data_IF_116810196461
#
_entry.id   IF_116810196461
#
_cell.length_a   1.000
_cell.length_b   1.000
_cell.length_c   1.000
_cell.angle_alpha   90.00
_cell.angle_beta   90.00
_cell.angle_gamma   90.00
#
_symmetry.space_group_name_H-M   'P 1'
#
loop_
_entity.id
_entity.type
_entity.pdbx_description
1 polymer ?
#
# COMPACT_ATOMS: atom_id res chain seq x y z
N UNK A 1 -14.30 18.20 13.54
CA UNK A 1 -13.08 18.80 13.76
C UNK A 1 -13.17 18.89 15.84
N UNK A 2 -11.84 18.74 16.44
CA UNK A 2 -11.54 18.83 17.62
C UNK A 2 -10.58 19.59 17.26
N UNK A 3 -10.98 21.47 18.18
CA UNK A 3 -10.08 22.12 18.16
C UNK A 3 -9.34 22.63 17.07
N UNK A 4 -10.51 22.73 16.22
CA UNK A 4 -10.14 23.30 14.43
C UNK A 4 -8.53 22.14 13.83
N UNK A 5 -8.99 20.99 14.37
CA UNK A 5 -7.68 19.66 13.81
C UNK A 5 -8.68 18.77 12.86
N UNK A 6 -8.17 18.29 12.25
CA UNK A 6 -8.47 16.96 11.32
C UNK A 6 -7.84 15.64 12.01
N UNK A 7 -9.21 14.96 12.27
CA UNK A 7 -9.20 13.32 12.58
C UNK A 7 -8.34 12.34 11.86
N UNK A 8 -7.49 11.96 12.63
CA UNK A 8 -6.33 10.92 11.95
C UNK A 8 -6.86 9.50 12.17
N UNK A 9 -6.78 8.47 11.37
CA UNK A 9 -6.68 7.09 11.89
C UNK A 9 -5.53 6.58 10.91
N UNK A 10 -4.57 5.50 11.71
CA UNK A 10 -3.62 5.36 11.31
C UNK A 10 -4.10 3.96 11.43
N UNK A 11 -3.36 3.16 10.26
CA UNK A 11 -3.60 1.19 9.34
C UNK A 11 -2.77 1.04 9.05
N UNK A 12 -1.72 0.25 9.83
CA UNK A 12 -0.29 -0.06 10.48
C UNK A 12 0.01 -1.31 11.18
N UNK A 13 0.27 -2.06 11.07
CA UNK A 13 0.61 -3.35 11.92
C UNK A 13 2.25 -3.41 12.20
N UNK A 14 2.90 -2.97 11.56
CA UNK A 14 4.45 -2.25 11.77
C UNK A 14 4.39 -1.47 13.04
N UNK A 15 5.23 -1.70 13.83
CA UNK A 15 5.65 -0.94 15.64
C UNK A 15 6.24 0.18 15.01
N UNK A 16 7.47 0.49 14.04
CA UNK A 16 8.17 1.87 14.01
C UNK A 16 7.13 2.38 13.17
N UNK A 17 6.69 2.20 12.39
CA UNK A 17 6.30 3.18 11.33
C UNK A 17 5.04 3.72 11.97
N UNK A 18 4.04 2.67 12.48
CA UNK A 18 2.88 3.49 13.27
C UNK A 18 3.29 4.35 14.07
N UNK A 19 4.36 4.04 15.18
CA UNK A 19 4.88 4.77 16.41
C UNK A 19 5.20 6.03 15.73
N UNK A 20 6.12 6.20 14.09
CA UNK A 20 6.57 7.22 13.56
C UNK A 20 5.26 8.18 13.02
N UNK A 21 4.68 7.93 12.26
CA UNK A 21 3.24 8.34 11.67
C UNK A 21 2.52 8.72 13.11
N UNK A 22 2.05 8.08 14.08
CA UNK A 22 1.59 8.58 15.51
C UNK A 22 2.31 9.90 16.08
N UNK A 23 3.42 9.94 15.90
CA UNK A 23 4.61 11.00 16.12
C UNK A 23 4.46 12.03 15.13
N UNK A 24 4.22 12.23 14.65
CA UNK A 24 4.33 13.10 13.23
C UNK A 24 3.19 13.39 13.54
N UNK A 25 1.78 12.98 13.69
CA UNK A 25 0.17 13.75 13.52
C UNK A 25 0.44 14.20 15.29
N UNK A 26 1.15 13.59 16.23
CA UNK A 26 0.49 14.39 17.22
C UNK A 26 1.38 15.71 17.38
N UNK A 27 2.71 15.60 16.83
CA UNK A 27 2.82 16.75 16.82
C UNK A 27 3.00 17.86 16.03
N UNK A 28 1.83 17.74 15.21
CA UNK A 28 1.30 18.57 14.21
C UNK A 28 0.14 19.44 14.71
N UNK A 29 0.30 21.08 14.43
CA UNK A 29 -0.97 21.81 15.03
C UNK A 29 -2.26 21.58 14.02
N UNK A 30 -2.85 21.40 13.50
CA UNK A 30 -3.25 20.73 11.93
C UNK A 30 -3.87 19.62 12.31
N UNK A 31 -3.49 18.41 12.78
CA UNK A 31 -4.01 16.79 12.98
C UNK A 31 -3.79 16.57 14.67
N UNK A 32 -5.03 15.40 14.79
CA UNK A 32 -4.92 14.72 15.76
C UNK A 32 -5.07 13.41 15.56
N UNK A 33 -4.69 12.54 16.20
CA UNK A 33 -4.88 10.96 16.22
C UNK A 33 -5.82 11.03 17.20
N UNK A 34 -6.94 10.10 16.10
CA UNK A 34 -7.93 9.49 15.91
C UNK A 34 -7.91 8.13 17.10
N UNK A 35 -7.05 7.40 15.96
CA UNK A 35 -6.99 5.57 16.48
C UNK A 35 -5.68 5.17 15.44
N UNK A 36 -5.17 4.40 16.13
CA UNK A 36 -4.25 3.69 15.24
C UNK A 36 -4.45 1.93 15.58
N UNK A 37 -5.00 1.46 13.86
CA UNK A 37 -5.04 -0.30 14.34
C UNK A 37 -3.90 -0.94 13.63
N UNK A 38 -4.02 -1.85 13.43
CA UNK A 38 -2.99 -3.10 13.39
C UNK A 38 -3.73 -3.47 11.90
N UNK A 39 -5.02 -4.05 12.04
CA UNK A 39 -5.80 -4.74 10.60
C UNK A 39 -6.49 -3.81 9.73
N UNK A 40 -6.35 -3.99 8.72
CA UNK A 40 -7.27 -3.48 7.36
C UNK A 40 -8.61 -3.58 7.61
N UNK A 41 -8.94 -5.03 7.52
CA UNK A 41 -9.92 -5.50 7.52
C UNK A 41 -11.33 -4.83 8.50
N UNK A 42 -10.85 -4.28 9.85
CA UNK A 42 -11.84 -3.77 10.75
C UNK A 42 -12.12 -1.72 10.48
N UNK A 43 -10.85 -1.38 9.46
CA UNK A 43 -10.96 0.00 9.33
C UNK A 43 -12.63 0.29 8.73
N UNK A 44 -12.88 0.41 8.08
CA UNK A 44 -14.72 0.10 8.11
C UNK A 44 -15.24 0.22 9.10
N UNK A 45 -15.54 -0.67 9.90
CA UNK A 45 -16.22 -0.89 10.51
C UNK A 45 -15.96 0.15 12.25
N UNK A 46 -14.64 0.57 11.93
CA UNK A 46 -13.95 1.53 12.85
C UNK A 46 -14.61 3.18 12.32
N UNK A 47 -14.66 3.77 11.35
CA UNK A 47 -14.60 4.61 10.57
C UNK A 47 -16.53 4.72 10.85
N UNK A 48 -17.41 3.57 11.12
CA UNK A 48 -18.78 3.77 11.59
C UNK A 48 -18.93 4.08 13.20
N UNK A 49 -18.00 3.70 13.94
CA UNK A 49 -18.18 3.73 14.96
C UNK A 49 -17.39 5.55 15.67
N UNK A 50 -16.34 5.51 15.09
CA UNK A 50 -15.67 6.73 15.08
C UNK A 50 -15.12 7.89 13.80
N UNK A 51 -15.88 8.28 13.07
CA UNK A 51 -15.52 8.91 11.95
C UNK A 51 -14.32 9.79 12.12
N UNK A 52 -13.39 9.89 10.65
CA UNK A 52 -12.36 9.98 11.01
C UNK A 52 -12.27 11.24 9.41
N UNK A 53 -11.61 11.98 9.52
CA UNK A 53 -11.25 12.92 8.34
C UNK A 53 -10.26 12.11 7.15
N UNK A 54 -8.91 11.51 7.70
CA UNK A 54 -7.99 11.01 7.19
C UNK A 54 -7.53 9.99 7.76
N UNK A 55 -7.56 8.97 6.40
CA UNK A 55 -6.81 7.59 6.68
C UNK A 55 -5.10 7.63 6.21
N UNK A 56 -4.16 7.31 6.81
CA UNK A 56 -2.92 6.91 6.71
C UNK A 56 -3.04 5.21 6.13
N UNK A 57 -3.09 4.70 5.15
CA UNK A 57 -3.53 3.55 5.18
C UNK A 57 -2.41 2.42 4.22
N UNK A 58 -1.37 1.53 5.54
CA UNK A 58 -0.72 0.40 4.88
C UNK A 58 -1.68 -0.47 3.39
N UNK A 59 -0.72 -0.79 2.62
CA UNK A 59 -1.25 -1.92 1.71
C UNK A 59 -1.36 -3.42 2.23
N UNK A 60 -0.45 -3.69 2.91
CA UNK A 60 -0.68 -4.87 3.70
C UNK A 60 -0.40 -5.01 4.73
N UNK A 61 -1.73 -5.58 5.67
CA UNK A 61 -1.29 -5.07 7.02
C UNK A 61 -1.55 -6.89 7.42
N UNK A 62 -1.66 -6.97 9.22
CA UNK A 62 -1.97 -7.65 9.90
C UNK A 62 -2.48 -8.91 9.06
N UNK A 63 -2.05 -10.27 9.12
CA UNK A 63 -2.42 -11.48 8.16
C UNK A 63 -2.65 -11.51 6.85
N UNK A 64 -2.04 -10.51 6.34
CA UNK A 64 -2.31 -9.93 4.95
C UNK A 64 -3.32 -9.95 4.39
N UNK A 65 -3.80 -9.02 5.54
CA UNK A 65 -5.29 -8.32 4.76
C UNK A 65 -5.03 -7.10 4.19
N UNK A 66 -5.32 -6.81 2.91
CA UNK A 66 -5.39 -5.48 1.78
C UNK A 66 -5.95 -4.14 2.85
N UNK A 67 -5.58 -3.50 2.69
CA UNK A 67 -5.55 -2.01 2.75
C UNK A 67 -6.09 -1.33 1.35
N UNK A 68 -6.05 -1.91 0.25
CA UNK A 68 -6.50 -1.09 -0.47
C UNK A 68 -7.90 -2.14 -0.78
N UNK A 69 -8.12 -3.15 -0.56
CA UNK A 69 -9.63 -3.46 -0.76
C UNK A 69 -10.59 -2.54 0.78
N UNK A 70 -9.85 -2.70 1.85
CA UNK A 70 -10.51 -1.48 3.12
C UNK A 70 -10.39 -0.34 2.50
N UNK A 71 -9.63 0.64 1.79
CA UNK A 71 -9.59 1.97 1.38
C UNK A 71 -10.95 1.81 0.21
N UNK A 72 -11.33 0.77 -0.70
CA UNK A 72 -12.51 0.54 -1.30
C UNK A 72 -13.66 0.28 -0.57
N UNK A 73 -14.00 0.02 -0.09
CA UNK A 73 -14.99 -0.03 1.22
C UNK A 73 -15.57 1.03 1.77
N UNK A 74 -14.24 1.53 2.41
CA UNK A 74 -14.41 3.27 3.09
C UNK A 74 -14.67 3.91 2.02
N UNK A 75 -13.99 4.20 0.53
CA UNK A 75 -14.62 5.36 0.04
C UNK A 75 -16.10 5.19 -0.10
N UNK A 76 -16.07 3.53 -0.54
CA UNK A 76 -17.63 3.95 -0.91
C UNK A 76 -18.85 4.48 -0.19
N UNK A 77 -18.75 4.03 1.74
CA UNK A 77 -19.49 4.16 2.56
C UNK A 77 -19.32 5.47 2.99
N UNK A 78 -17.98 5.89 2.95
CA UNK A 78 -17.49 7.35 3.63
C UNK A 78 -16.75 8.36 2.73
N UNK A 79 -17.32 8.78 1.82
CA UNK A 79 -16.95 9.38 0.28
C UNK A 79 -16.00 10.88 0.93
N UNK A 80 -16.42 11.13 2.12
CA UNK A 80 -15.95 12.39 2.21
C UNK A 80 -14.24 12.14 2.98
N UNK A 81 -14.08 10.98 3.51
CA UNK A 81 -12.82 10.40 4.43
C UNK A 81 -12.33 10.84 3.41
N UNK A 82 -11.08 11.39 3.04
CA UNK A 82 -9.77 11.38 2.84
C UNK A 82 -9.05 10.30 3.15
N UNK A 83 -8.12 9.12 2.24
CA UNK A 83 -7.19 7.89 2.42
C UNK A 83 -5.81 8.69 1.73
N UNK A 84 -4.88 8.35 2.22
CA UNK A 84 -3.41 8.11 1.88
C UNK A 84 -3.09 6.90 1.69
N UNK A 85 -2.91 6.17 0.75
CA UNK A 85 -2.08 5.27 0.62
C UNK A 85 -0.54 5.04 1.07
N UNK A 86 -0.07 4.58 2.25
CA UNK A 86 1.44 4.17 2.54
C UNK A 86 1.85 3.06 2.17
N UNK A 87 3.29 2.97 1.95
CA UNK A 87 4.14 1.47 1.49
C UNK A 87 5.20 1.27 1.08
N UNK A 88 6.19 0.43 2.17
CA UNK A 88 7.23 0.11 1.66
C UNK A 88 7.47 -0.41 0.09
N UNK A 89 6.65 -1.01 -0.28
CA UNK A 89 6.71 -2.04 -1.34
C UNK A 89 6.27 -0.85 -2.81
N UNK A 90 7.43 -1.13 -3.54
CA UNK A 90 6.94 0.24 -4.51
C UNK A 90 6.48 -0.62 -5.94
N UNK A 91 5.52 -0.80 -5.84
CA UNK A 91 4.89 -1.95 -6.59
C UNK A 91 3.67 -0.68 -7.83
N UNK A 92 3.71 -1.16 -8.84
CA UNK A 92 3.65 -0.14 -9.78
C UNK A 92 1.90 -0.41 -9.83
N UNK A 93 1.29 -1.86 -9.35
CA UNK A 93 -0.14 -1.98 -9.47
C UNK A 93 -1.00 -0.62 -8.68
N UNK A 94 -0.22 -1.22 -6.95
CA UNK A 94 -0.97 -0.85 -6.03
C UNK A 94 -1.29 1.09 -6.61
N UNK A 95 -0.43 1.53 -7.04
CA UNK A 95 -0.30 3.24 -7.41
C UNK A 95 -1.98 2.99 -8.80
N UNK A 96 -2.03 1.63 -9.51
CA UNK A 96 -3.22 2.26 -10.59
C UNK A 96 -4.23 1.48 -9.46
N UNK A 97 -3.82 0.93 -8.66
CA UNK A 97 -5.51 0.47 -8.05
C UNK A 97 -5.57 1.38 -6.95
N UNK A 98 -4.84 2.25 -6.33
CA UNK A 98 -5.07 3.47 -5.67
C UNK A 98 -5.93 4.24 -6.54
N UNK A 99 -5.33 4.46 -7.96
CA UNK A 99 -6.75 5.73 -8.41
C UNK A 99 -7.61 5.06 -8.78
N UNK A 100 -7.60 4.02 -9.07
CA UNK A 100 -9.01 2.92 -9.86
C UNK A 100 -9.93 3.33 -8.01
N UNK A 101 -9.46 3.28 -7.50
CA UNK A 101 -10.59 3.41 -5.55
C UNK A 101 -10.84 4.67 -5.35
N UNK A 102 -9.85 5.83 -6.70
CA UNK A 102 -10.15 7.35 -5.95
C UNK A 102 -9.43 7.41 -4.43
N UNK A 103 -8.59 7.06 -4.36
CA UNK A 103 -7.75 7.68 -2.59
C UNK A 103 -7.12 8.99 -3.35
N UNK A 104 -6.99 9.83 -2.34
CA UNK A 104 -6.49 11.34 -2.36
C UNK A 104 -5.08 10.98 -2.61
N UNK A 105 -4.46 10.30 -1.75
CA UNK A 105 -2.90 10.24 -2.07
C UNK A 105 -2.20 9.07 -1.48
N UNK A 106 -0.93 8.93 -2.57
CA UNK A 106 0.14 7.45 -2.61
C UNK A 106 1.14 8.05 -1.97
N UNK A 107 2.29 7.28 -1.18
CA UNK A 107 3.24 7.90 -0.29
C UNK A 107 3.85 6.49 0.01
N UNK A 108 5.26 6.58 -0.54
CA UNK A 108 6.61 5.73 -0.21
C UNK A 108 6.93 5.40 1.26
N UNK A 109 7.40 4.36 1.78
CA UNK A 109 7.81 4.61 3.17
C UNK A 109 9.46 5.05 3.55
N UNK A 110 9.94 5.18 2.14
CA UNK A 110 11.89 4.89 2.36
C UNK A 110 12.05 5.77 1.52
N UNK A 111 11.31 6.17 0.61
CA UNK A 111 11.64 6.66 -0.74
C UNK A 111 11.39 8.47 -1.44
N UNK A 112 10.58 8.69 0.06
CA UNK A 112 10.33 10.13 -0.04
C UNK A 112 11.20 11.54 0.57
N UNK A 113 11.42 12.31 -0.86
CA UNK A 113 11.91 13.26 0.18
C UNK A 113 10.82 14.31 0.52
N UNK A 114 9.42 14.02 0.32
CA UNK A 114 8.65 15.03 0.72
C UNK A 114 7.96 14.52 2.29
N UNK A 115 7.67 15.39 2.67
CA UNK A 115 7.14 14.91 4.32
C UNK A 115 6.02 14.68 4.47
N UNK A 116 5.74 13.17 5.01
CA UNK A 116 3.85 12.93 5.46
C UNK A 116 3.01 14.04 5.38
N UNK A 117 3.98 14.96 6.54
CA UNK A 117 2.57 16.05 6.97
C UNK A 117 2.32 16.91 5.39
N UNK A 118 3.09 17.34 4.97
CA UNK A 118 3.22 18.49 3.82
C UNK A 118 2.40 17.58 2.94
N UNK A 119 1.96 15.99 2.28
CA UNK A 119 1.08 15.19 1.65
C UNK A 119 -0.10 15.43 2.91
N UNK A 120 -0.21 14.83 3.82
CA UNK A 120 -1.41 15.52 4.38
C UNK A 120 -2.14 16.90 4.03
N UNK A 121 -1.56 17.74 4.34
CA UNK A 121 -1.93 18.87 3.68
C UNK A 121 -3.12 19.44 2.84
N UNK A 122 -1.67 18.63 1.81
CA UNK A 122 -2.27 18.82 0.40
C UNK A 122 -3.48 18.47 0.03
N UNK A 123 -3.61 17.39 0.76
CA UNK A 123 -4.80 16.18 0.54
C UNK A 123 -6.10 16.99 0.99
N UNK A 124 -5.64 17.65 2.20
CA UNK A 124 -6.75 17.89 3.38
C UNK A 124 -7.71 19.50 2.54
N UNK A 125 -6.42 19.74 1.99
CA UNK A 125 -6.80 21.36 1.21
C UNK A 125 -7.32 20.51 -0.71
N UNK A 126 -7.72 19.13 -0.50
CA UNK A 126 -8.45 18.72 -1.86
C UNK A 126 -7.04 18.14 -3.25
N UNK A 127 -6.16 18.67 -2.76
CA UNK A 127 -5.49 17.83 -4.16
C UNK A 127 -5.23 16.56 -4.19
N UNK A 128 -5.10 16.32 -5.14
CA UNK A 128 -4.43 14.86 -5.26
C UNK A 128 -3.24 14.40 -5.90
N UNK A 129 -2.79 13.55 -5.13
CA UNK A 129 -1.22 13.54 -4.64
C UNK A 129 -0.55 11.82 -4.80
N UNK A 130 0.07 11.71 -5.87
CA UNK A 130 0.67 10.62 -6.48
C UNK A 130 2.10 11.21 -6.77
N UNK A 131 3.15 9.90 -6.54
CA UNK A 131 4.48 9.94 -7.05
C UNK A 131 4.02 9.74 -8.30
N UNK A 132 4.97 10.93 -8.97
CA UNK A 132 5.22 10.94 -10.60
C UNK A 132 5.25 9.80 -11.74
N UNK A 133 6.13 8.85 -11.12
CA UNK A 133 6.20 7.31 -11.35
C UNK A 133 6.83 5.88 -10.30
N UNK A 134 6.31 5.06 -10.03
CA UNK A 134 6.78 4.32 -8.79
C UNK A 134 8.17 4.25 -9.13
N UNK A 135 9.26 4.26 -7.61
CA UNK A 135 10.29 4.51 -7.25
C UNK A 135 10.58 2.87 -8.22
N UNK A 136 11.73 2.96 -9.08
CA UNK A 136 12.26 1.54 -9.72
C UNK A 136 13.53 0.58 -8.66
N UNK A 137 12.96 -0.08 -7.94
CA UNK A 137 13.83 -0.94 -6.92
C UNK A 137 14.59 -2.34 -7.72
N UNK A 138 15.69 -2.10 -7.38
CA UNK A 138 16.86 -2.89 -8.06
C UNK A 138 16.67 -4.07 -7.29
N UNK A 139 16.16 -5.45 -7.88
CA UNK A 139 16.10 -6.50 -7.86
C UNK A 139 17.16 -7.82 -8.61
N UNK A 140 18.30 -8.08 -7.77
CA UNK A 140 19.78 -8.29 -8.69
C UNK A 140 20.04 -7.53 -9.95
N UNK A 141 20.19 -7.94 -11.24
CA UNK A 141 20.15 -7.05 -12.52
C UNK A 141 18.79 -6.62 -12.95
N UNK A 142 18.06 -6.85 -12.22
CA UNK A 142 16.59 -5.92 -12.93
C UNK A 142 16.46 -4.52 -11.81
N UNK A 143 15.81 -3.92 -12.55
CA UNK A 143 14.86 -3.36 -12.27
C UNK A 143 13.29 -3.74 -11.89
N UNK A 144 12.71 -3.04 -10.66
CA UNK A 144 11.09 -3.71 -10.65
C UNK A 144 10.14 -2.85 -11.65
N UNK A 145 10.50 -2.25 -12.43
CA UNK A 145 9.36 -1.46 -13.66
C UNK A 145 10.03 -2.45 -14.74
N UNK A 146 10.95 -3.40 -14.80
CA UNK A 146 11.63 -4.04 -16.19
C UNK A 146 10.01 -5.44 -15.94
N UNK A 147 9.54 -5.57 -14.93
CA UNK A 147 8.41 -7.04 -14.67
C UNK A 147 7.59 -6.52 -15.36
N UNK A 148 6.23 -7.48 -16.06
CA UNK A 148 5.13 -7.56 -16.41
C UNK A 148 4.19 -7.31 -14.98
N UNK A 149 2.92 -6.98 -15.09
CA UNK A 149 2.27 -7.19 -14.61
C UNK A 149 1.61 -8.57 -14.05
N UNK A 150 2.14 -9.74 -14.72
CA UNK A 150 1.92 -11.00 -14.31
C UNK A 150 3.41 -11.50 -13.80
N UNK A 151 4.06 -11.41 -13.97
CA UNK A 151 5.64 -11.59 -13.49
C UNK A 151 5.35 -11.00 -11.68
N UNK A 152 4.90 -9.51 -12.03
CA UNK A 152 5.06 -9.24 -9.97
C UNK A 152 3.74 -10.69 -9.33
N UNK A 153 2.53 -10.39 -10.32
CA UNK A 153 1.95 -11.43 -9.72
C UNK A 153 1.99 -12.56 -9.09
N UNK A 154 2.90 -12.88 -9.84
CA UNK A 154 3.70 -14.82 -9.91
C UNK A 154 4.56 -14.26 -9.03
N UNK A 155 4.88 -13.06 -8.31
CA UNK A 155 6.40 -12.98 -7.67
C UNK A 155 5.77 -13.04 -6.27
N UNK A 156 4.93 -12.09 -6.23
CA UNK A 156 3.99 -11.89 -4.58
C UNK A 156 3.54 -13.34 -4.26
N UNK A 157 3.31 -14.29 -5.15
CA UNK A 157 2.45 -15.56 -4.72
C UNK A 157 3.90 -16.57 -4.27
N UNK A 158 5.30 -16.51 -5.04
CA UNK A 158 6.24 -16.76 -4.47
C UNK A 158 6.51 -16.61 -3.41
N UNK A 159 6.66 -15.17 -3.05
CA UNK A 159 7.15 -14.54 -1.33
C UNK A 159 6.23 -15.40 -0.31
N UNK A 160 4.82 -15.83 -0.69
CA UNK A 160 3.48 -16.01 -0.59
C UNK A 160 4.29 -17.84 0.57
N UNK A 161 5.73 -18.54 -0.79
CA UNK A 161 5.50 -19.61 -0.45
C UNK A 161 4.88 -20.55 -1.42
N UNK A 162 4.24 -20.55 -2.05
CA UNK A 162 3.37 -21.16 -2.73
C UNK A 162 4.02 -21.42 -4.16
N UNK A 163 3.97 -22.94 -4.25
CA UNK A 163 4.67 -23.44 -5.10
C UNK A 163 3.75 -23.46 -6.67
N UNK A 164 4.60 -23.84 -7.73
CA UNK A 164 4.04 -23.19 -9.49
C UNK A 164 3.07 -24.09 -9.60
N UNK A 165 2.60 -24.84 -9.22
CA UNK A 165 1.02 -25.99 -8.96
C UNK A 165 -0.08 -25.11 -8.37
N UNK A 166 0.34 -24.84 -7.10
CA UNK A 166 -0.61 -23.55 -6.66
C UNK A 166 -0.61 -22.62 -7.12
N UNK A 167 0.00 -21.75 -7.68
CA UNK A 167 0.11 -20.46 -8.06
C UNK A 167 -0.27 -20.59 -9.72
N UNK A 168 -0.32 -21.84 -10.58
CA UNK A 168 -1.18 -21.96 -11.45
C UNK A 168 -2.69 -22.19 -11.16
N UNK A 169 -3.29 -22.80 -10.43
CA UNK A 169 -4.59 -22.85 -9.29
C UNK A 169 -4.67 -21.42 -9.38
N UNK A 170 -4.28 -21.12 -8.37
CA UNK A 170 -4.52 -19.22 -8.19
C UNK A 170 -5.30 -18.66 -9.08
N UNK A 171 -4.16 -18.66 -10.31
CA UNK A 171 -4.24 -17.89 -11.25
C UNK A 171 -5.04 -17.85 -12.75
N UNK A 172 -5.38 -19.25 -12.30
CA UNK A 172 -6.31 -20.01 -13.83
C UNK A 172 -4.92 -20.25 -14.62
N UNK A 173 -4.00 -20.29 -14.77
CA UNK A 173 -2.88 -20.58 -16.04
C UNK A 173 -2.28 -22.12 -15.82
N UNK A 174 -1.84 -22.70 -16.90
CA UNK A 174 -1.21 -23.65 -16.66
C UNK A 174 -0.39 -23.32 -15.86
N UNK A 175 0.59 -24.67 -15.33
CA UNK A 175 2.17 -24.93 -14.50
C UNK A 175 3.54 -24.45 -15.72
N UNK A 176 3.09 -24.89 -16.62
CA UNK A 176 4.01 -24.49 -18.07
C UNK A 176 3.96 -22.43 -18.10
N UNK A 177 2.84 -22.13 -17.72
CA UNK A 177 2.97 -20.62 -18.24
C UNK A 177 3.76 -20.43 -16.68
N UNK A 178 3.50 -20.88 -15.60
CA UNK A 178 4.13 -20.09 -14.26
C UNK A 178 5.48 -20.34 -14.43
N UNK A 179 5.64 -21.62 -14.73
CA UNK A 179 7.35 -21.80 -15.02
C UNK A 179 8.25 -21.11 -15.81
N UNK A 180 7.41 -20.99 -16.97
CA UNK A 180 8.04 -19.71 -18.09
C UNK A 180 8.30 -18.46 -17.33
N UNK A 181 7.30 -18.11 -16.80
CA UNK A 181 7.09 -16.46 -16.01
C UNK A 181 8.89 -16.25 -14.90
N UNK A 182 8.83 -17.67 -14.14
CA UNK A 182 9.56 -17.75 -13.25
C UNK A 182 10.83 -17.65 -14.08
N UNK A 183 11.05 -18.43 -14.97
CA UNK A 183 12.58 -18.59 -15.71
C UNK A 183 12.85 -17.27 -16.09
N UNK A 184 11.81 -16.16 -16.99
CA UNK A 184 11.71 -15.18 -17.32
C UNK A 184 12.33 -14.36 -15.83
N UNK A 185 11.92 -14.17 -15.00
CA UNK A 185 12.29 -13.33 -14.09
C UNK A 185 13.63 -13.82 -13.87
N UNK A 186 13.73 -14.65 -13.46
CA UNK A 186 15.13 -15.51 -12.71
C UNK A 186 16.59 -14.96 -13.77
N UNK A 187 16.01 -14.68 -15.37
CA UNK A 187 17.06 -14.22 -16.07
C UNK A 187 17.27 -12.89 -16.20
N UNK A 188 16.07 -12.11 -15.93
CA UNK A 188 15.94 -10.91 -15.58
C UNK A 188 17.00 -10.48 -14.26
N UNK A 189 16.98 -11.10 -13.17
CA UNK A 189 17.36 -10.84 -12.60
C UNK A 189 18.98 -11.01 -11.93
N UNK A 190 19.40 -12.11 -12.75
CA UNK A 190 20.73 -12.78 -12.67
C UNK A 190 20.45 -13.60 -11.51
N UNK A 191 19.32 -13.83 -10.77
CA UNK A 191 19.28 -14.97 -9.83
C UNK A 191 19.34 -16.69 -10.37
N UNK A 192 20.09 -17.44 -9.84
CA UNK A 192 20.03 -18.67 -9.87
C UNK A 192 18.72 -19.40 -9.52
N UNK A 193 18.57 -19.15 -8.72
CA UNK A 193 17.67 -19.84 -7.90
C UNK A 193 16.12 -18.93 -7.50
N UNK A 194 15.23 -19.97 -7.31
CA UNK A 194 13.41 -19.13 -7.20
C UNK A 194 13.77 -18.33 -5.72
N UNK A 195 14.65 -19.12 -4.53
CA UNK A 195 15.20 -18.81 -3.07
C UNK A 195 16.31 -17.22 -2.90
N UNK A 196 16.18 -17.54 -3.99
CA UNK A 196 17.05 -15.59 -4.23
C UNK A 196 16.12 -14.65 -4.39
#
# INVERSE_FOLDING_TARGET
MKDGKYSVMIVEDQQMPKALFSHFVESSDKFYLQVAIENASVADIVCTRMPVDLILMDVVTENGESGLEAAAKIKAKFPKTKIIVVTSMPECSYIKRAKQIGVEGFWYKEVNEQPILSLMERVMNGEIVYPDSPQPVRMGLALSTEFTEKELEILRLMTGGYSNTEISEKLGVSSGVVKNHVADMLFKTGFRSRTQ
#
